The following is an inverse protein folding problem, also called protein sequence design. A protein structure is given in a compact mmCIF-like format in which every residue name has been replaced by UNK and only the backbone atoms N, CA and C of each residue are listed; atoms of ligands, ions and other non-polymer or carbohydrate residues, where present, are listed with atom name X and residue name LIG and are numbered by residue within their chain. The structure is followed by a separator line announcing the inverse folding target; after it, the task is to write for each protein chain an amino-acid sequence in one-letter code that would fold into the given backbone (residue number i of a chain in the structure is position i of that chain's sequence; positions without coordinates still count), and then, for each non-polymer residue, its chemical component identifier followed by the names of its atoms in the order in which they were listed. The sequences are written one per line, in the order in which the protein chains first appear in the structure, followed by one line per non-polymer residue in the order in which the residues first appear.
data_IF_751435116851
#
_entry.id   IF_751435116851
#
_cell.length_a   1.000
_cell.length_b   1.000
_cell.length_c   1.000
_cell.angle_alpha   90.00
_cell.angle_beta   90.00
_cell.angle_gamma   90.00
#
_symmetry.space_group_name_H-M   'P 1'
#
loop_
_entity.id
_entity.type
_entity.pdbx_description
1 polymer ?
#
# COMPACT_ATOMS: atom_id res chain seq x y z
N UNK A 1 -2.87 2.41 -24.58
CA UNK A 1 -1.87 1.72 -25.47
C UNK A 1 -1.08 2.86 -25.97
N UNK A 2 0.38 2.05 -26.57
CA UNK A 2 1.07 1.90 -27.50
C UNK A 2 0.85 2.82 -28.52
N UNK A 3 0.77 4.11 -29.01
CA UNK A 3 0.40 4.27 -30.69
C UNK A 3 1.56 3.77 -31.44
N UNK A 4 2.24 2.27 -31.91
CA UNK A 4 2.98 2.44 -32.59
C UNK A 4 2.89 2.79 -33.59
N UNK A 5 1.44 3.45 -34.66
CA UNK A 5 2.08 4.59 -35.14
C UNK A 5 2.63 5.76 -35.28
N UNK A 6 2.73 6.17 -34.45
CA UNK A 6 3.37 7.79 -33.75
C UNK A 6 4.87 7.10 -34.06
N UNK A 7 5.78 6.24 -33.14
CA UNK A 7 6.32 5.84 -32.85
C UNK A 7 7.26 5.39 -34.22
N UNK A 8 6.30 4.97 -35.26
CA UNK A 8 7.06 4.88 -36.56
C UNK A 8 7.05 5.78 -37.40
N UNK A 9 5.90 6.74 -37.23
CA UNK A 9 6.84 7.94 -37.63
C UNK A 9 7.25 8.90 -37.48
N UNK A 10 7.27 9.03 -36.09
CA UNK A 10 8.35 9.56 -35.37
C UNK A 10 9.77 9.33 -35.96
N UNK A 11 9.93 8.33 -36.08
CA UNK A 11 11.37 7.42 -36.42
C UNK A 11 11.53 7.69 -37.64
N UNK A 12 10.78 7.53 -38.39
CA UNK A 12 10.88 8.10 -40.09
C UNK A 12 11.41 9.30 -40.35
N UNK A 13 10.25 9.99 -39.59
CA UNK A 13 11.19 11.39 -39.94
C UNK A 13 12.13 11.96 -39.47
N UNK A 14 12.74 11.17 -38.53
CA UNK A 14 13.85 11.45 -37.72
C UNK A 14 15.41 10.89 -38.68
N UNK A 15 14.79 9.54 -39.46
CA UNK A 15 15.75 8.89 -40.80
C UNK A 15 16.00 9.75 -42.01
N UNK A 16 15.05 10.32 -42.42
CA UNK A 16 14.83 11.41 -43.22
C UNK A 16 15.46 12.44 -43.33
N UNK A 17 15.14 12.83 -41.80
CA UNK A 17 15.99 14.24 -41.57
C UNK A 17 17.68 14.22 -41.40
N UNK A 18 17.92 12.93 -41.55
CA UNK A 18 19.57 12.46 -41.08
C UNK A 18 20.24 12.21 -42.10
N UNK A 19 19.73 11.95 -43.17
CA UNK A 19 19.91 11.45 -44.52
C UNK A 19 19.75 12.71 -45.75
N UNK A 20 18.44 13.72 -45.43
CA UNK A 20 18.69 15.10 -46.17
C UNK A 20 20.11 15.51 -45.27
N UNK A 21 20.35 15.37 -44.24
CA UNK A 21 22.26 16.25 -43.79
C UNK A 21 22.73 15.31 -43.84
N UNK A 22 23.32 14.49 -44.68
CA UNK A 22 23.68 13.96 -45.52
C UNK A 22 24.61 12.68 -44.53
N UNK A 23 23.84 12.46 -43.31
CA UNK A 23 24.53 11.82 -42.17
C UNK A 23 23.80 10.26 -42.79
N UNK A 24 24.92 9.04 -43.08
CA UNK A 24 24.06 7.54 -43.11
C UNK A 24 23.36 6.99 -41.48
N UNK A 25 22.44 6.58 -41.06
CA UNK A 25 22.04 6.08 -40.35
C UNK A 25 22.30 5.08 -40.17
N UNK A 26 23.06 4.38 -39.24
CA UNK A 26 22.89 2.91 -39.04
C UNK A 26 21.88 2.21 -38.05
N UNK A 27 22.27 1.06 -37.28
CA UNK A 27 21.37 0.26 -36.78
C UNK A 27 21.13 0.27 -34.75
N UNK A 28 22.67 0.93 -34.89
CA UNK A 28 22.75 1.24 -33.59
C UNK A 28 22.52 2.75 -33.31
N UNK A 29 22.41 3.80 -34.41
CA UNK A 29 22.06 5.19 -34.30
C UNK A 29 20.23 5.04 -34.31
N UNK A 30 19.57 4.08 -35.07
CA UNK A 30 18.42 3.56 -35.03
C UNK A 30 17.64 3.23 -33.35
N UNK A 31 18.18 2.51 -33.02
CA UNK A 31 18.53 1.53 -31.42
C UNK A 31 18.63 3.04 -30.58
N UNK A 32 19.36 3.79 -30.97
CA UNK A 32 19.09 4.42 -30.19
C UNK A 32 18.25 5.66 -29.88
N UNK A 33 18.02 5.94 -31.20
CA UNK A 33 17.04 7.55 -31.18
C UNK A 33 15.27 6.26 -30.51
N UNK A 34 14.93 5.69 -31.19
CA UNK A 34 14.21 4.10 -30.81
C UNK A 34 13.62 4.21 -29.09
N UNK A 35 15.03 4.65 -28.66
CA UNK A 35 15.69 4.48 -27.33
C UNK A 35 14.98 5.49 -26.64
N UNK A 36 15.30 6.81 -27.39
CA UNK A 36 15.83 7.93 -26.77
C UNK A 36 13.67 8.18 -26.93
N UNK A 37 13.08 8.09 -27.93
CA UNK A 37 11.63 8.14 -28.15
C UNK A 37 10.82 7.46 -27.29
N UNK A 38 11.16 6.46 -27.19
CA UNK A 38 10.45 5.11 -25.88
C UNK A 38 10.63 5.64 -24.25
N UNK A 39 11.49 6.17 -24.26
CA UNK A 39 11.67 7.23 -22.86
C UNK A 39 11.36 8.30 -22.66
N UNK A 40 11.41 9.13 -23.95
CA UNK A 40 10.26 10.59 -24.44
C UNK A 40 8.98 10.42 -23.39
N UNK A 41 8.67 9.33 -24.32
CA UNK A 41 6.75 8.94 -24.22
C UNK A 41 6.59 8.23 -22.72
N UNK A 42 7.62 7.59 -22.26
CA UNK A 42 7.43 6.57 -21.10
C UNK A 42 7.48 7.99 -19.83
N UNK A 43 8.42 8.97 -19.89
CA UNK A 43 8.58 9.88 -18.93
C UNK A 43 7.51 11.36 -19.35
N UNK A 44 6.83 11.05 -20.28
CA UNK A 44 5.87 12.35 -20.42
C UNK A 44 4.20 11.57 -19.39
N UNK A 45 3.78 12.98 -18.71
CA UNK A 45 2.59 12.91 -17.81
C UNK A 45 1.56 12.64 -18.92
N UNK A 46 0.88 11.86 -18.09
CA UNK A 46 -0.31 11.14 -18.68
C UNK A 46 -2.10 11.35 -17.44
N UNK A 47 -2.90 11.72 -18.53
CA UNK A 47 -4.04 12.52 -17.85
C UNK A 47 -4.41 11.40 -16.67
N UNK A 48 -4.73 10.01 -17.70
CA UNK A 48 -5.24 9.16 -16.64
C UNK A 48 -4.61 8.77 -15.62
N UNK A 49 -3.62 9.00 -15.31
CA UNK A 49 -2.34 8.63 -14.20
C UNK A 49 -2.55 10.29 -13.59
N UNK A 50 -3.44 11.17 -13.14
CA UNK A 50 -3.05 12.35 -12.47
C UNK A 50 -1.80 13.08 -12.95
N UNK A 51 -1.34 13.25 -14.04
CA UNK A 51 -0.03 13.74 -14.35
C UNK A 51 1.14 13.22 -14.47
N UNK A 52 1.00 11.89 -14.01
CA UNK A 52 2.28 10.63 -13.64
C UNK A 52 2.42 10.19 -15.09
N UNK A 53 3.54 9.73 -15.16
CA UNK A 53 4.34 9.39 -16.73
C UNK A 53 4.14 7.73 -16.35
N UNK A 54 4.22 7.18 -17.57
CA UNK A 54 4.51 5.63 -17.15
C UNK A 54 5.38 5.10 -16.94
N UNK A 55 6.37 5.70 -16.60
CA UNK A 55 7.98 4.82 -15.81
C UNK A 55 7.49 5.38 -14.42
N UNK A 56 6.59 6.75 -14.01
CA UNK A 56 6.69 6.70 -12.51
C UNK A 56 5.43 5.99 -11.93
N UNK A 57 4.32 5.61 -12.81
CA UNK A 57 3.41 4.30 -12.45
C UNK A 57 4.33 3.17 -12.19
N UNK A 58 5.37 2.83 -13.11
CA UNK A 58 6.24 1.48 -12.93
C UNK A 58 7.03 1.51 -11.47
N UNK A 59 7.57 2.16 -11.14
CA UNK A 59 8.42 2.77 -10.14
C UNK A 59 7.18 2.23 -8.92
N UNK A 60 6.40 3.17 -9.09
CA UNK A 60 5.13 2.67 -7.69
C UNK A 60 4.25 1.08 -7.65
N UNK A 61 4.39 0.63 -8.74
CA UNK A 61 3.68 -1.07 -8.89
C UNK A 61 5.34 -1.70 -8.33
N UNK A 62 6.09 -1.50 -9.16
CA UNK A 62 7.15 -2.71 -9.16
C UNK A 62 8.31 -2.13 -8.01
N UNK A 63 8.51 -0.94 -7.93
CA UNK A 63 9.27 -1.14 -6.68
C UNK A 63 9.10 -0.18 -5.82
N UNK A 64 7.80 -0.33 -4.74
CA UNK A 64 7.40 0.51 -4.01
C UNK A 64 8.02 0.86 -3.04
N UNK A 65 8.04 2.68 -2.30
CA UNK A 65 9.04 2.86 -1.78
C UNK A 65 10.27 3.09 -1.43
N UNK A 66 10.93 2.48 -2.93
CA UNK A 66 12.21 2.54 -3.01
C UNK A 66 12.55 3.56 -3.50
N UNK A 67 14.09 4.15 -3.64
CA UNK A 67 15.09 5.14 -3.93
C UNK A 67 14.08 5.64 -5.40
N UNK A 68 13.49 6.67 -5.82
CA UNK A 68 13.00 7.11 -7.16
C UNK A 68 12.02 6.70 -7.32
N UNK A 69 11.16 6.30 -6.72
CA UNK A 69 9.82 6.03 -6.32
C UNK A 69 9.19 8.17 -6.29
N UNK A 70 7.82 7.85 -6.66
CA UNK A 70 7.59 9.01 -6.59
C UNK A 70 6.73 9.43 -4.97
N UNK A 71 6.75 8.10 -4.56
CA UNK A 71 6.24 7.83 -2.94
C UNK A 71 7.31 7.51 -1.55
N UNK A 72 7.72 7.90 -1.20
CA UNK A 72 8.43 7.19 0.00
C UNK A 72 8.63 7.44 1.23
N UNK A 73 9.07 6.31 2.11
CA UNK A 73 8.77 6.47 3.12
C UNK A 73 9.82 7.21 3.83
N UNK A 74 9.21 8.18 5.17
CA UNK A 74 9.97 8.92 5.80
C UNK A 74 10.65 7.90 6.76
N UNK A 75 12.17 8.95 7.77
CA UNK A 75 12.06 8.30 8.66
C UNK A 75 11.13 9.00 10.30
N UNK A 76 10.86 8.67 10.93
CA UNK A 76 10.31 8.97 11.96
C UNK A 76 10.69 8.89 13.30
N UNK A 77 10.19 9.43 14.25
CA UNK A 77 10.70 9.35 16.11
C UNK A 77 9.73 7.90 16.28
N UNK A 78 10.56 7.66 17.70
CA UNK A 78 9.97 7.13 18.27
C UNK A 78 8.65 7.31 19.18
N UNK A 79 8.28 8.85 19.46
CA UNK A 79 7.39 9.46 19.72
C UNK A 79 6.04 9.26 18.27
N UNK A 80 6.35 9.43 17.26
CA UNK A 80 5.80 9.16 15.86
C UNK A 80 5.40 8.08 15.42
N UNK A 81 6.23 6.76 15.81
CA UNK A 81 6.25 5.59 15.59
C UNK A 81 4.78 5.23 16.74
N UNK A 82 4.81 5.19 17.73
CA UNK A 82 3.86 5.08 18.72
C UNK A 82 2.20 5.49 18.35
N UNK A 83 2.49 6.25 17.29
CA UNK A 83 1.23 6.88 16.51
C UNK A 83 0.59 6.38 15.98
N UNK A 84 1.05 5.44 15.38
CA UNK A 84 1.01 4.57 13.57
C UNK A 84 0.34 3.39 14.35
N UNK A 85 -1.31 2.88 14.43
CA UNK A 85 -1.65 2.01 14.95
C UNK A 85 -1.45 0.01 14.84
N UNK A 86 -1.19 -0.06 13.40
CA UNK A 86 -0.13 -0.93 13.27
C UNK A 86 1.08 -1.28 13.88
N UNK A 87 1.95 -0.39 14.52
CA UNK A 87 3.67 -0.45 15.03
C UNK A 87 3.31 -0.62 16.31
N UNK A 88 1.90 0.40 16.78
CA UNK A 88 1.77 0.03 18.45
C UNK A 88 1.59 -1.36 18.61
N UNK A 89 0.73 -2.05 17.59
CA UNK A 89 0.36 -3.52 18.00
C UNK A 89 1.68 -4.36 17.58
N UNK A 90 2.54 -4.17 16.92
CA UNK A 90 3.78 -4.89 16.32
C UNK A 90 4.32 -4.92 17.64
N UNK A 91 4.88 -3.34 18.33
CA UNK A 91 5.71 -3.18 19.05
C UNK A 91 5.66 -3.95 20.35
N UNK A 92 3.80 -3.68 21.01
CA UNK A 92 3.33 -4.62 21.67
C UNK A 92 3.52 -6.34 21.66
N UNK A 93 3.64 -6.69 20.52
CA UNK A 93 3.36 -7.82 20.95
C UNK A 93 4.76 -8.61 20.71
N UNK A 94 5.49 -7.84 20.10
CA UNK A 94 7.07 -8.05 19.60
C UNK A 94 8.34 -7.90 21.51
N UNK A 95 7.78 -7.23 21.70
CA UNK A 95 8.52 -6.58 23.42
C UNK A 95 8.31 -7.97 24.85
N UNK A 96 6.24 -8.13 24.49
CA UNK A 96 6.10 -9.35 24.91
C UNK A 96 6.99 -10.69 24.62
N UNK A 97 7.11 -10.89 23.34
CA UNK A 97 7.55 -11.94 22.76
C UNK A 97 9.39 -12.06 23.02
N UNK A 98 10.10 -10.81 23.16
CA UNK A 98 11.20 -10.63 23.44
C UNK A 98 11.38 -11.56 25.40
N UNK A 99 10.86 -11.57 26.00
CA UNK A 99 10.99 -11.82 26.80
C UNK A 99 10.13 -13.20 27.26
N UNK A 100 9.61 -13.74 26.89
CA UNK A 100 8.87 -15.07 26.89
C UNK A 100 7.91 -15.16 25.32
N UNK A 101 8.28 -16.86 25.38
CA UNK A 101 7.25 -17.30 23.94
C UNK A 101 5.86 -17.16 24.64
N UNK A 102 4.52 -16.72 23.40
CA UNK A 102 3.24 -16.94 23.82
C UNK A 102 2.74 -18.53 23.42
N UNK A 103 2.04 -18.88 24.28
CA UNK A 103 1.40 -19.81 24.37
C UNK A 103 0.23 -19.60 23.25
N UNK A 104 0.22 -20.16 21.93
CA UNK A 104 -1.07 -19.67 20.88
C UNK A 104 -2.54 -21.24 22.16
N UNK A 105 -3.55 -20.72 21.55
CA UNK A 105 -4.78 -21.64 21.73
C UNK A 105 -4.61 -23.61 21.19
N UNK A 106 -5.51 -23.82 21.69
CA UNK A 106 -5.29 -25.24 20.93
C UNK A 106 -5.39 -25.21 19.88
N UNK A 107 -6.14 -24.49 18.74
CA UNK A 107 -6.40 -24.16 17.82
C UNK A 107 -5.46 -23.24 16.88
N UNK A 108 -4.72 -23.16 17.52
CA UNK A 108 -3.48 -22.05 17.18
C UNK A 108 -3.61 -20.52 16.50
N UNK A 109 -4.28 -19.95 17.65
CA UNK A 109 -4.61 -18.71 17.27
C UNK A 109 -3.91 -18.16 18.28
N UNK A 110 -3.56 -16.73 18.52
CA UNK A 110 -3.25 -15.74 19.57
C UNK A 110 -4.60 -15.78 21.26
N UNK A 111 -3.75 -16.23 22.27
CA UNK A 111 -5.16 -15.81 23.10
C UNK A 111 -5.59 -15.02 23.16
N UNK A 112 -7.40 -14.73 23.72
CA UNK A 112 -7.94 -13.83 23.54
C UNK A 112 -7.57 -12.58 24.32
N UNK A 113 -6.99 -12.52 25.53
CA UNK A 113 -6.21 -11.44 26.23
C UNK A 113 -5.06 -10.52 25.41
N UNK A 114 -4.52 -11.26 24.92
CA UNK A 114 -3.70 -11.06 23.67
C UNK A 114 -4.27 -9.63 22.70
N UNK A 115 -5.37 -10.58 22.17
CA UNK A 115 -6.15 -10.12 21.02
C UNK A 115 -6.56 -8.76 21.62
N UNK A 116 -7.05 -8.36 22.66
CA UNK A 116 -7.80 -7.52 23.22
C UNK A 116 -6.98 -6.72 23.34
N UNK A 117 -6.02 -6.66 23.87
CA UNK A 117 -4.60 -5.36 24.09
C UNK A 117 -4.71 -4.93 22.95
N UNK A 118 -4.08 -6.23 21.71
CA UNK A 118 -3.81 -5.82 20.62
C UNK A 118 -4.77 -4.69 20.08
N UNK A 119 -5.97 -5.79 20.00
CA UNK A 119 -7.30 -4.67 19.57
C UNK A 119 -7.28 -3.19 19.78
N UNK A 120 -7.24 -2.84 21.14
CA UNK A 120 -6.99 -1.90 21.79
C UNK A 120 -6.10 -0.63 21.29
N UNK A 121 -4.91 -1.09 20.76
CA UNK A 121 -3.68 -0.38 20.46
C UNK A 121 -3.68 -0.45 18.76
N UNK A 122 -4.75 -0.54 17.84
CA UNK A 122 -5.03 -0.94 16.51
C UNK A 122 -5.57 0.17 16.19
N UNK A 123 -6.05 0.15 15.14
CA UNK A 123 -7.16 0.96 14.82
C UNK A 123 -8.61 0.04 14.81
N UNK A 124 -9.67 0.78 15.04
CA UNK A 124 -11.08 -0.51 15.68
C UNK A 124 -11.48 0.11 14.41
N UNK A 125 -12.46 -1.29 13.64
CA UNK A 125 -13.16 -1.75 12.35
C UNK A 125 -14.46 -2.18 13.32
N UNK A 126 -15.33 -1.60 12.38
CA UNK A 126 -16.75 -1.88 12.39
C UNK A 126 -16.87 -3.55 12.70
N UNK A 127 -16.64 -4.52 11.47
CA UNK A 127 -16.36 -5.58 11.43
C UNK A 127 -15.75 -6.22 12.83
N UNK A 128 -14.94 -6.02 13.23
CA UNK A 128 -14.24 -6.17 14.51
C UNK A 128 -14.80 -5.76 16.22
N UNK A 129 -16.01 -4.43 16.02
CA UNK A 129 -16.40 -3.70 17.02
C UNK A 129 -17.65 -4.30 16.95
N UNK A 130 -18.34 -5.28 15.90
CA UNK A 130 -19.62 -5.86 16.24
C UNK A 130 -19.63 -7.05 17.42
N UNK A 131 -18.25 -7.49 17.20
CA UNK A 131 -17.76 -8.71 18.34
C UNK A 131 -17.35 -7.96 19.76
N UNK A 132 -18.26 -8.51 20.55
CA UNK A 132 -18.01 -7.69 22.12
C UNK A 132 -16.61 -8.90 22.67
N UNK A 133 -16.60 -9.75 22.54
CA UNK A 133 -15.34 -10.93 22.83
C UNK A 133 -14.74 -10.99 21.64
N UNK A 134 -13.36 -10.06 21.35
CA UNK A 134 -12.52 -10.44 20.62
C UNK A 134 -11.45 -11.48 21.06
N UNK A 135 -11.16 -12.19 19.52
CA UNK A 135 -10.83 -12.97 19.20
C UNK A 135 -9.90 -13.38 18.03
N UNK A 136 -8.75 -14.04 17.85
CA UNK A 136 -7.84 -13.57 16.03
C UNK A 136 -8.82 -13.89 15.04
N UNK A 137 -9.54 -14.98 15.17
CA UNK A 137 -10.58 -14.90 14.16
C UNK A 137 -11.88 -13.93 13.25
N UNK A 138 -12.31 -13.12 14.66
CA UNK A 138 -13.09 -12.28 14.55
C UNK A 138 -12.29 -10.75 14.48
N UNK A 139 -11.32 -10.59 14.73
CA UNK A 139 -10.33 -9.16 14.63
C UNK A 139 -9.64 -9.31 13.46
N UNK A 140 -10.10 -8.88 12.54
CA UNK A 140 -8.79 -8.96 10.60
C UNK A 140 -7.83 -8.20 11.19
N UNK A 141 -7.95 -7.02 12.00
CA UNK A 141 -6.78 -6.05 11.87
C UNK A 141 -5.42 -6.92 12.63
N UNK A 142 -5.66 -7.84 13.90
CA UNK A 142 -4.70 -8.60 13.99
C UNK A 142 -4.42 -9.70 13.83
N UNK A 143 -5.65 -10.71 13.17
CA UNK A 143 -5.28 -11.26 11.95
C UNK A 143 -4.15 -10.77 10.68
N UNK A 144 -4.23 -9.70 10.09
CA UNK A 144 -3.26 -8.73 9.25
C UNK A 144 -1.90 -8.73 10.21
N UNK A 145 -2.09 -7.98 11.55
CA UNK A 145 -0.77 -8.07 11.90
C UNK A 145 0.03 -9.49 12.40
N UNK A 146 -0.76 -10.69 12.67
CA UNK A 146 0.27 -11.77 12.79
C UNK A 146 0.75 -11.85 11.40
N UNK A 147 -0.19 -12.21 10.18
CA UNK A 147 0.58 -12.23 8.79
C UNK A 147 2.03 -11.43 8.63
N UNK A 148 1.60 -10.23 8.13
CA UNK A 148 2.68 -9.34 8.08
C UNK A 148 4.01 -9.63 9.01
N UNK A 149 3.94 -10.07 10.90
CA UNK A 149 4.58 -10.21 11.51
C UNK A 149 5.33 -11.63 11.33
N UNK A 150 4.93 -12.36 10.42
CA UNK A 150 5.17 -13.52 10.03
C UNK A 150 5.86 -13.58 9.37
N UNK A 151 5.09 -13.31 7.54
CA UNK A 151 5.80 -13.46 6.59
C UNK A 151 6.91 -12.44 6.24
N UNK A 152 7.38 -11.19 7.10
CA UNK A 152 8.36 -10.20 7.20
C UNK A 152 9.36 -11.28 8.18
N UNK A 153 9.16 -12.34 8.21
CA UNK A 153 10.05 -13.01 9.14
C UNK A 153 10.22 -13.32 10.68
N UNK A 154 9.59 -11.83 11.58
CA UNK A 154 9.60 -11.50 12.66
C UNK A 154 9.39 -12.05 13.87
N UNK A 155 8.63 -13.09 13.84
CA UNK A 155 7.76 -14.30 14.42
C UNK A 155 8.01 -15.26 13.70
N UNK A 156 7.67 -16.50 14.30
CA UNK A 156 7.86 -17.69 14.10
C UNK A 156 6.66 -18.62 15.07
N UNK A 157 5.96 -19.67 14.68
CA UNK A 157 4.94 -20.78 15.59
C UNK A 157 5.82 -21.80 15.25
N UNK A 158 6.21 -22.54 16.48
CA UNK A 158 6.96 -23.69 16.97
C UNK A 158 6.22 -24.43 18.28
N UNK A 159 5.52 -25.61 17.82
CA UNK A 159 5.32 -26.99 18.55
C UNK A 159 4.08 -25.80 19.68
N UNK A 160 2.87 -25.14 18.83
CA UNK A 160 1.71 -24.51 19.97
C UNK A 160 2.34 -22.77 20.18
N UNK A 161 3.74 -22.70 19.73
CA UNK A 161 4.03 -21.40 20.62
C UNK A 161 4.30 -20.41 19.79
N UNK A 162 4.06 -18.94 19.72
CA UNK A 162 4.51 -18.32 19.58
C UNK A 162 5.85 -17.63 19.64
N UNK A 163 6.55 -17.19 19.04
CA UNK A 163 8.02 -16.83 19.48
C UNK A 163 8.99 -15.52 18.73
N UNK A 164 9.73 -14.80 18.99
CA UNK A 164 10.27 -14.03 18.39
C UNK A 164 11.80 -14.25 17.27
N UNK A 165 12.00 -14.18 16.27
CA UNK A 165 12.91 -14.76 15.35
C UNK A 165 14.15 -13.73 15.97
N UNK A 166 15.68 -14.32 15.39
CA UNK A 166 16.66 -13.32 15.37
C UNK A 166 16.42 -12.09 14.71
N UNK A 167 15.96 -12.01 13.37
CA UNK A 167 15.23 -11.02 12.74
C UNK A 167 14.38 -10.14 13.64
N UNK A 168 13.55 -10.81 14.24
CA UNK A 168 12.51 -9.81 14.87
C UNK A 168 13.29 -9.19 16.06
N UNK A 169 14.19 -10.21 16.54
CA UNK A 169 14.92 -9.07 18.00
C UNK A 169 16.02 -8.10 17.46
N UNK A 170 16.38 -8.43 16.26
CA UNK A 170 17.20 -6.86 15.20
C UNK A 170 16.64 -6.16 15.43
N UNK A 171 15.20 -6.44 14.78
CA UNK A 171 14.32 -5.10 14.28
C UNK A 171 14.08 -4.60 15.45
N UNK A 172 13.64 -4.91 16.37
CA UNK A 172 12.99 -4.31 17.39
C UNK A 172 13.72 -3.27 18.00
N UNK A 173 15.39 -3.38 17.69
CA UNK A 173 16.09 -2.13 18.69
C UNK A 173 16.18 -1.04 17.76
N UNK A 174 15.52 -1.66 15.90
CA UNK A 174 15.78 0.02 15.02
C UNK A 174 14.17 -0.23 14.87
N UNK A 175 13.36 0.72 15.03
CA UNK A 175 11.90 1.02 15.00
C UNK A 175 12.01 1.57 13.32
N UNK A 176 12.48 2.17 12.73
CA UNK A 176 12.55 2.95 11.40
C UNK A 176 13.18 1.30 10.45
N UNK A 177 13.77 0.65 10.68
CA UNK A 177 13.82 -0.27 9.65
C UNK A 177 12.50 -1.67 9.79
N UNK A 178 12.08 -1.47 11.44
CA UNK A 178 10.89 -2.38 11.44
C UNK A 178 10.03 -2.33 11.15
N UNK A 179 9.86 -0.45 10.70
CA UNK A 179 8.38 -0.19 10.29
C UNK A 179 8.10 -0.20 8.48
N UNK A 180 9.68 -0.10 7.99
CA UNK A 180 10.10 -0.03 6.91
C UNK A 180 9.57 -1.38 6.07
N UNK A 181 10.14 -2.52 6.97
CA UNK A 181 10.05 -3.89 6.77
C UNK A 181 8.19 -4.33 6.29
N UNK A 182 7.58 -3.97 7.59
CA UNK A 182 6.21 -3.98 7.58
C UNK A 182 5.45 -2.91 6.60
N UNK A 183 5.66 -1.89 6.19
CA UNK A 183 5.10 -1.07 5.11
C UNK A 183 5.29 -1.67 3.98
N UNK A 184 6.45 -1.93 3.61
CA UNK A 184 6.87 -2.27 2.09
C UNK A 184 5.82 -3.78 1.76
N UNK A 185 5.88 -4.93 3.18
CA UNK A 185 5.43 -5.88 2.83
C UNK A 185 3.85 -5.73 2.17
N UNK A 186 3.07 -4.48 3.34
CA UNK A 186 1.89 -4.09 3.53
C UNK A 186 1.83 -3.60 1.86
N UNK A 187 2.56 -2.77 1.21
CA UNK A 187 2.15 -2.26 0.43
C UNK A 187 2.44 -2.97 -1.24
N UNK A 188 3.75 -4.12 -1.13
CA UNK A 188 3.75 -5.02 -1.73
C UNK A 188 3.19 -6.05 -2.51
N UNK A 189 3.66 -7.45 -1.03
CA UNK A 189 3.24 -8.37 -1.04
C UNK A 189 2.42 -8.94 0.26
N UNK A 190 1.29 -7.88 0.57
CA UNK A 190 0.43 -8.23 1.56
C UNK A 190 -0.55 -8.39 0.26
N UNK A 191 -1.75 -9.65 0.67
CA UNK A 191 -2.82 -9.70 -0.46
C UNK A 191 -3.89 -9.68 0.47
N UNK A 192 -4.31 -7.99 0.01
CA UNK A 192 -5.76 -7.64 0.45
C UNK A 192 -7.04 -8.54 0.55
N UNK A 193 -6.87 -8.78 -0.80
CA UNK A 193 -8.12 -9.59 -0.93
C UNK A 193 -8.29 -11.38 -0.47
N UNK A 194 -7.16 -11.66 0.72
CA UNK A 194 -7.38 -13.12 1.58
C UNK A 194 -8.63 -13.29 2.37
N UNK A 195 -8.71 -11.76 3.06
CA UNK A 195 -9.95 -11.84 3.86
C UNK A 195 -11.40 -11.72 3.06
N UNK A 196 -11.63 -11.80 2.12
CA UNK A 196 -12.87 -11.26 1.44
C UNK A 196 -13.12 -12.46 0.18
N UNK A 197 -14.15 -12.56 -0.51
CA UNK A 197 -14.33 -13.79 -1.28
C UNK A 197 -14.46 -13.10 -2.88
N UNK A 198 -14.35 -12.13 -3.22
CA UNK A 198 -13.59 -11.39 -4.17
C UNK A 198 -12.97 -12.42 -5.44
N UNK A 199 -13.06 -12.36 -6.51
CA UNK A 199 -12.65 -13.66 -7.45
C UNK A 199 -11.68 -13.02 -8.06
N UNK A 200 -11.28 -11.24 -8.46
CA UNK A 200 -10.17 -10.42 -8.32
C UNK A 200 -9.32 -10.77 -7.65
N UNK A 201 -8.27 -10.63 -7.60
CA UNK A 201 -7.00 -10.73 -6.76
C UNK A 201 -6.48 -9.20 -6.62
N UNK A 202 -6.17 -8.66 -7.97
CA UNK A 202 -5.36 -7.78 -8.56
C UNK A 202 -6.03 -6.52 -8.10
N UNK A 203 -7.42 -6.09 -7.74
CA UNK A 203 -8.35 -5.27 -6.93
C UNK A 203 -7.83 -4.83 -5.50
N UNK A 204 -7.54 -3.63 -5.90
CA UNK A 204 -7.05 -2.95 -4.37
C UNK A 204 -5.60 -3.48 -3.95
N UNK A 205 -4.74 -4.44 -4.55
CA UNK A 205 -3.54 -5.22 -4.40
C UNK A 205 -2.66 -4.08 -5.61
N UNK A 206 -2.90 -4.09 -6.78
CA UNK A 206 -1.86 -3.45 -7.75
C UNK A 206 -2.33 -1.65 -7.57
N UNK A 207 -1.37 -1.36 -7.77
CA UNK A 207 -1.73 0.24 -7.70
C UNK A 207 -1.74 1.12 -5.90
N UNK A 208 -1.13 0.26 -4.51
CA UNK A 208 -1.43 0.75 -3.88
C UNK A 208 -0.90 1.92 -3.40
N UNK A 209 0.53 2.65 -3.96
CA UNK A 209 0.84 3.79 -3.73
C UNK A 209 -0.08 4.91 -4.48
N UNK A 210 -0.25 4.61 -5.74
CA UNK A 210 -0.83 5.20 -6.57
C UNK A 210 -2.35 5.74 -5.57
N UNK A 211 -3.28 4.95 -5.20
CA UNK A 211 -4.31 4.57 -4.41
C UNK A 211 -3.62 6.28 -3.03
N UNK A 212 -2.56 5.56 -2.48
CA UNK A 212 -2.31 6.40 -1.49
C UNK A 212 -2.03 7.68 -1.84
N UNK A 213 -1.55 8.09 -2.81
CA UNK A 213 -1.14 9.37 -3.91
C UNK A 213 -3.00 10.09 -3.87
N UNK A 214 -3.11 9.03 -4.41
CA UNK A 214 -4.80 9.58 -4.32
C UNK A 214 -5.61 10.22 -3.45
N UNK A 215 -5.54 9.26 -2.10
CA UNK A 215 -5.80 10.07 -0.87
C UNK A 215 -5.05 11.26 -0.06
N UNK A 216 -3.79 11.67 -0.64
CA UNK A 216 -2.85 12.58 -0.10
C UNK A 216 -3.27 14.07 -1.01
N UNK A 217 -3.92 13.81 -2.34
CA UNK A 217 -4.33 14.68 -2.75
C UNK A 217 -5.79 15.05 -2.73
N UNK A 218 -6.36 14.45 -2.29
CA UNK A 218 -7.85 14.38 -2.58
C UNK A 218 -8.43 14.37 -1.14
N UNK A 219 -7.86 13.76 -0.24
CA UNK A 219 -8.85 13.39 0.65
C UNK A 219 -8.59 13.96 1.83
N UNK A 220 -8.36 15.24 1.82
CA UNK A 220 -7.59 16.57 2.85
C UNK A 220 -9.47 16.65 3.56
N UNK A 221 -11.08 16.72 3.04
CA UNK A 221 -11.89 16.90 3.09
C UNK A 221 -12.34 15.60 3.10
N UNK A 222 -13.77 15.02 3.48
CA UNK A 222 -14.43 13.66 3.79
C UNK A 222 -14.75 13.49 2.03
N UNK A 223 -14.66 12.54 1.46
CA UNK A 223 -14.72 11.89 0.12
C UNK A 223 -15.56 10.85 -0.03
N UNK A 224 -16.38 10.90 -1.24
CA UNK A 224 -16.87 9.48 -1.40
C UNK A 224 -15.84 8.65 -1.85
N UNK A 225 -15.91 7.48 -1.77
CA UNK A 225 -15.03 6.45 -1.93
C UNK A 225 -15.07 5.78 -3.56
N UNK A 226 -16.44 5.95 -4.35
CA UNK A 226 -16.56 5.77 -5.56
C UNK A 226 -15.62 6.79 -5.90
N UNK A 227 -15.32 7.83 -5.93
CA UNK A 227 -14.63 9.13 -6.29
C UNK A 227 -13.01 8.27 -6.84
N UNK A 228 -12.56 7.72 -5.55
CA UNK A 228 -11.12 6.74 -5.76
C UNK A 228 -11.30 5.57 -6.32
N UNK A 229 -12.46 5.08 -6.75
CA UNK A 229 -12.68 3.90 -7.55
C UNK A 229 -12.53 3.90 -8.82
N UNK A 230 -13.57 5.46 -9.21
CA UNK A 230 -12.89 6.21 -10.30
C UNK A 230 -11.82 6.43 -10.98
N UNK A 231 -11.07 7.06 -10.04
CA UNK A 231 -9.38 7.21 -10.60
C UNK A 231 -8.60 6.20 -10.52
N UNK A 232 -9.23 5.37 -9.84
CA UNK A 232 -8.48 3.82 -9.70
C UNK A 232 -8.78 3.30 -11.08
N UNK A 233 -9.82 3.14 -11.63
CA UNK A 233 -10.53 2.31 -12.75
C UNK A 233 -10.32 2.98 -14.61
N UNK A 234 -9.94 4.72 -14.11
CA UNK A 234 -9.54 5.29 -15.06
C UNK A 234 -7.65 4.79 -15.04
N UNK A 235 -6.89 4.88 -14.10
CA UNK A 235 -5.34 4.58 -14.36
C UNK A 235 -5.22 2.44 -14.65
N UNK A 236 -6.19 1.69 -14.54
CA UNK A 236 -6.22 0.61 -14.22
C UNK A 236 -7.61 -0.21 -15.16
N UNK A 237 -8.24 0.48 -16.32
CA UNK A 237 -9.33 -0.26 -16.85
C UNK A 237 -9.56 -1.38 -17.26
N UNK A 238 -8.60 -1.99 -16.94
CA UNK A 238 -8.55 -3.77 -17.20
C UNK A 238 -9.70 -4.52 -16.22
N UNK A 239 -9.10 -3.22 -15.04
CA UNK A 239 -9.80 -4.07 -13.27
C UNK A 239 -11.46 -3.42 -12.95
N UNK A 240 -11.77 -4.13 -12.28
CA UNK A 240 -13.22 -3.57 -12.19
C UNK A 240 -12.67 -3.18 -10.28
N UNK A 241 -12.85 -1.85 -9.83
CA UNK A 241 -12.40 -1.45 -9.11
C UNK A 241 -13.89 -1.71 -7.88
N UNK A 242 -14.82 -1.16 -8.04
CA UNK A 242 -16.10 -0.89 -7.03
C UNK A 242 -15.76 -1.24 -5.97
N UNK A 243 -17.02 -1.64 -5.16
CA UNK A 243 -16.79 -2.38 -3.84
C UNK A 243 -15.40 -2.84 -3.33
N UNK A 244 -15.05 -3.59 -4.18
CA UNK A 244 -13.98 -4.50 -3.56
C UNK A 244 -12.41 -3.78 -3.66
N UNK A 245 -12.31 -2.80 -4.16
CA UNK A 245 -11.44 -2.12 -4.05
C UNK A 245 -11.64 -0.75 -3.20
N UNK A 246 -12.44 -0.47 -2.39
CA UNK A 246 -13.13 0.27 -1.84
C UNK A 246 -12.93 -0.06 -0.38
N UNK A 247 -13.10 -1.00 -0.19
CA UNK A 247 -12.92 -2.28 0.57
C UNK A 247 -11.24 -2.55 1.40
N UNK A 248 -11.12 -3.23 0.02
CA UNK A 248 -9.48 -3.50 -0.09
C UNK A 248 -8.31 -2.52 0.83
N UNK A 249 -8.78 -1.19 -0.06
CA UNK A 249 -7.65 -0.28 -0.27
C UNK A 249 -8.22 0.59 1.37
N UNK A 250 -9.33 1.20 1.47
CA UNK A 250 -9.32 1.97 2.83
C UNK A 250 -9.63 1.14 4.02
N UNK A 251 -10.60 -0.06 4.48
CA UNK A 251 -11.04 -0.71 5.49
C UNK A 251 -9.44 -1.34 5.49
N UNK A 252 -8.95 -2.08 5.04
CA UNK A 252 -8.18 -3.27 5.52
C UNK A 252 -6.44 -3.04 4.63
N UNK A 253 -6.75 -1.84 4.07
CA UNK A 253 -4.87 -1.31 4.55
C UNK A 253 -4.51 0.04 4.95
N UNK A 254 -5.23 0.92 4.58
CA UNK A 254 -5.00 2.24 4.66
C UNK A 254 -5.57 2.68 6.36
N UNK A 255 -6.74 2.45 6.43
CA UNK A 255 -7.53 2.19 7.83
C UNK A 255 -6.20 1.29 9.01
N UNK A 256 -5.67 0.75 8.81
CA UNK A 256 -5.29 -0.42 9.62
C UNK A 256 -4.14 -0.14 10.28
N UNK A 257 -3.28 0.94 8.68
CA UNK A 257 -1.57 1.34 9.11
C UNK A 257 -2.37 2.96 9.64
N UNK A 258 -3.64 3.40 9.59
CA UNK A 258 -4.24 4.65 10.50
C UNK A 258 -3.86 6.10 9.55
N UNK A 259 -3.83 5.62 8.11
CA UNK A 259 -3.61 6.61 7.36
C UNK A 259 -5.05 7.58 6.49
N UNK A 260 -6.20 6.96 6.83
CA UNK A 260 -7.30 7.30 6.79
C UNK A 260 -8.52 7.17 7.72
N UNK A 261 -9.68 7.71 7.93
CA UNK A 261 -10.82 7.72 8.51
C UNK A 261 -12.05 7.37 7.61
N UNK A 262 -13.17 6.82 8.08
CA UNK A 262 -13.84 6.28 7.58
C UNK A 262 -15.39 6.77 8.23
N UNK A 263 -16.17 7.45 7.42
CA UNK A 263 -17.03 8.70 8.25
C UNK A 263 -18.49 6.96 8.89
N UNK A 264 -17.83 6.67 9.84
CA UNK A 264 -18.97 5.27 10.71
C UNK A 264 -19.13 5.99 11.52
N UNK A 265 -19.06 7.36 12.25
CA UNK A 265 -19.42 7.81 13.60
C UNK A 265 -20.81 7.97 13.81
N UNK A 266 -21.54 7.65 15.00
CA UNK A 266 -23.03 7.99 15.19
C UNK A 266 -23.02 9.44 14.38
N UNK A 267 -22.59 10.12 14.58
CA UNK A 267 -22.87 11.69 13.72
C UNK A 267 -23.01 11.73 12.11
N UNK A 268 -22.66 10.83 11.69
CA UNK A 268 -22.87 10.38 10.45
C UNK A 268 -24.18 8.89 9.84
N UNK A 269 -24.37 8.92 10.43
CA UNK A 269 -25.66 7.89 10.05
C UNK A 269 -26.56 8.42 9.53
N UNK A 270 -26.58 7.79 8.40
CA UNK A 270 -27.26 8.28 7.06
C UNK A 270 -26.98 7.67 5.62
N UNK A 271 -27.55 8.32 4.65
CA UNK A 271 -27.28 7.79 3.28
C UNK A 271 -25.63 7.62 2.95
N UNK A 272 -24.70 8.21 3.15
CA UNK A 272 -23.15 8.36 3.28
C UNK A 272 -22.63 7.57 4.20
N UNK A 273 -22.96 7.10 5.24
CA UNK A 273 -22.53 6.77 6.41
C UNK A 273 -21.56 5.04 5.90
N UNK A 274 -20.48 5.20 6.15
CA UNK A 274 -19.52 4.49 5.75
C UNK A 274 -19.00 4.28 4.56
N UNK A 275 -19.68 5.64 3.74
CA UNK A 275 -18.86 5.73 2.37
C UNK A 275 -18.18 6.65 1.89
N UNK A 276 -17.53 7.86 3.07
CA UNK A 276 -16.50 8.60 2.70
C UNK A 276 -15.55 8.17 3.79
N UNK A 277 -14.37 8.82 3.07
CA UNK A 277 -13.01 9.07 3.63
C UNK A 277 -12.23 10.28 3.31
N UNK A 278 -11.37 10.45 4.88
CA UNK A 278 -10.25 11.22 4.79
C UNK A 278 -9.39 11.18 5.19
N UNK A 279 -8.39 11.72 4.60
CA UNK A 279 -6.62 11.24 4.94
C UNK A 279 -6.72 11.84 6.68
N UNK A 280 -5.63 10.96 6.94
CA UNK A 280 -4.86 11.56 8.73
C UNK A 280 -3.82 12.00 8.12
N UNK A 281 -3.19 13.01 9.30
CA UNK A 281 -2.22 13.32 9.02
C UNK A 281 -1.19 12.45 9.45
N UNK A 282 -1.23 11.14 9.64
CA UNK A 282 0.15 10.03 9.75
C UNK A 282 0.37 9.77 8.49
N UNK A 283 -0.53 10.23 7.47
CA UNK A 283 -0.28 10.50 5.84
C UNK A 283 0.80 10.85 6.37
N UNK A 284 0.72 12.19 5.99
CA UNK A 284 1.56 13.36 5.47
C UNK A 284 2.73 13.07 6.29
N UNK A 285 2.84 12.61 7.79
CA UNK A 285 4.00 12.50 8.80
C UNK A 285 5.07 10.91 8.03
N UNK A 286 4.06 9.89 7.55
CA UNK A 286 4.94 8.71 7.29
C UNK A 286 5.27 9.18 5.86
N UNK A 287 5.15 9.45 5.02
CA UNK A 287 5.19 9.65 3.49
C UNK A 287 5.51 10.93 2.82
N UNK A 288 6.71 10.92 1.76
CA UNK A 288 6.73 11.87 1.14
C UNK A 288 6.58 11.80 -0.32
N UNK A 289 6.38 12.80 -1.06
CA UNK A 289 5.13 12.85 -1.97
C UNK A 289 6.33 13.44 -2.98
N UNK A 290 6.44 13.28 -4.38
CA UNK A 290 7.37 13.78 -5.01
C UNK A 290 6.40 15.39 -5.49
N UNK A 291 6.74 16.31 -5.52
CA UNK A 291 6.10 16.99 -6.26
C UNK A 291 5.88 17.36 -7.68
N UNK A 292 4.28 17.20 -7.85
CA UNK A 292 3.56 17.63 -9.25
C UNK A 292 3.46 19.41 -8.93
#
# INVERSE_FOLDING_TARGET
MIDKNEITCRLQEWIDQMEGNGKHVNLDDINRHLGEIMHAQNAAPKPDFNGFSSEQMHQMLNRPLEVGCPVQLRRLTDEQMERIPVMRQALHLMNELSEKELKLTAQGYIPPKMVAELYELGCHSRNSDWYKQKSEPKTEEVQVLRVVLKECGLIKTRIGKLSLTAKGKQLLADHNELMRTMIQFLFRNYNTGWLDLYEDNEVGNLGRLYSLWLLHHYGVDWRDTRFYADEYSRAFPMLNAGHGYEYRVFNRLFRFIGLCEINESDEFKGKNWGKEVRKTELLDMMFAFEKK
#
